data_IF_440608061149
#
_entry.id   IF_440608061149
#
_cell.length_a   1.000
_cell.length_b   1.000
_cell.length_c   1.000
_cell.angle_alpha   90.00
_cell.angle_beta   90.00
_cell.angle_gamma   90.00
#
_symmetry.space_group_name_H-M   'P 1'
#
loop_
_entity.id
_entity.type
_entity.pdbx_description
1 polymer ?
#
# COMPACT_ATOMS: atom_id res chain seq x y z
N UNK A 1 5.22 7.12 -16.64
CA UNK A 1 4.57 5.72 -17.09
C UNK A 1 4.88 5.05 -18.08
N UNK A 2 4.80 4.07 -18.94
CA UNK A 2 4.97 3.55 -20.15
C UNK A 2 4.51 2.31 -20.17
N UNK A 3 3.46 1.70 -21.55
CA UNK A 3 3.40 0.34 -21.47
C UNK A 3 4.12 0.14 -22.84
N UNK A 4 4.82 -0.47 -23.09
CA UNK A 4 5.72 -1.28 -23.98
C UNK A 4 5.40 -2.36 -24.60
N UNK A 5 5.67 -2.57 -26.26
CA UNK A 5 6.00 -3.83 -26.48
C UNK A 5 7.07 -4.08 -26.88
N UNK A 6 7.43 -5.34 -26.61
CA UNK A 6 8.56 -6.19 -26.58
C UNK A 6 8.62 -6.84 -28.46
N UNK A 7 9.25 -6.41 -29.39
CA UNK A 7 9.11 -6.51 -30.62
C UNK A 7 10.25 -7.83 -30.85
N UNK A 8 10.78 -8.78 -30.10
CA UNK A 8 11.23 -9.69 -29.96
C UNK A 8 10.62 -10.66 -29.64
N UNK A 9 9.31 -10.44 -28.49
CA UNK A 9 8.47 -12.01 -27.83
C UNK A 9 7.14 -11.59 -28.40
N UNK A 10 6.82 -9.90 -28.74
CA UNK A 10 5.34 -10.04 -29.42
C UNK A 10 4.60 -9.17 -27.94
N UNK A 11 4.91 -9.39 -26.93
CA UNK A 11 4.52 -9.34 -25.59
C UNK A 11 4.53 -7.68 -24.96
N UNK A 12 3.39 -7.61 -24.08
CA UNK A 12 3.55 -6.71 -23.29
C UNK A 12 4.03 -6.71 -22.74
N UNK A 13 4.74 -5.19 -21.95
CA UNK A 13 5.41 -4.78 -20.57
C UNK A 13 4.86 -3.17 -20.10
N UNK A 14 4.83 -3.34 -18.54
CA UNK A 14 4.22 -1.88 -18.17
C UNK A 14 5.24 -1.35 -17.19
N UNK A 15 5.58 -0.22 -17.00
CA UNK A 15 6.62 0.19 -16.22
C UNK A 15 5.68 1.40 -15.81
N UNK A 16 5.82 1.57 -14.62
CA UNK A 16 4.94 2.16 -13.55
C UNK A 16 5.80 2.61 -12.58
N UNK A 17 6.24 4.02 -12.26
CA UNK A 17 6.72 4.77 -10.92
C UNK A 17 5.78 4.91 -9.33
N UNK A 18 6.02 4.87 -8.67
CA UNK A 18 4.72 4.95 -7.22
C UNK A 18 6.34 5.37 -6.25
N UNK A 19 5.51 6.03 -5.43
CA UNK A 19 6.23 6.60 -3.91
C UNK A 19 6.07 5.50 -3.23
N UNK A 20 7.10 4.69 -2.44
CA UNK A 20 6.63 4.09 -1.65
C UNK A 20 6.08 4.77 0.18
N UNK A 21 5.88 4.37 1.30
CA UNK A 21 5.54 4.22 2.27
C UNK A 21 6.59 5.48 3.24
N UNK A 22 7.98 5.54 2.91
CA UNK A 22 8.91 6.33 2.69
C UNK A 22 9.39 7.38 2.05
N UNK A 23 8.49 7.80 1.18
CA UNK A 23 8.08 9.15 0.14
C UNK A 23 9.06 8.51 -0.89
N UNK A 24 10.18 7.53 -1.47
CA UNK A 24 11.07 7.30 -2.05
C UNK A 24 10.48 7.12 -3.37
N UNK A 25 10.97 7.50 -4.44
CA UNK A 25 10.54 7.00 -5.64
C UNK A 25 10.80 5.66 -6.30
N UNK A 26 10.34 4.52 -6.26
CA UNK A 26 10.54 3.61 -6.74
C UNK A 26 9.59 2.86 -8.34
N UNK A 27 10.72 2.41 -8.71
CA UNK A 27 10.09 2.03 -10.42
C UNK A 27 8.99 0.47 -10.36
N UNK A 28 8.10 -0.27 -10.59
CA UNK A 28 7.79 -1.21 -10.90
C UNK A 28 7.47 -1.62 -12.06
N UNK A 29 8.45 -3.02 -12.91
CA UNK A 29 8.09 -3.18 -14.24
C UNK A 29 7.20 -4.34 -13.53
N UNK A 30 6.18 -5.06 -14.60
CA UNK A 30 5.66 -6.19 -15.11
C UNK A 30 5.88 -6.26 -16.78
N UNK A 31 6.10 -7.88 -17.21
CA UNK A 31 6.31 -7.54 -17.92
C UNK A 31 5.60 -8.81 -18.41
N UNK A 32 5.09 -9.62 -19.86
CA UNK A 32 4.46 -11.04 -20.23
C UNK A 32 3.09 -10.58 -20.63
N UNK A 33 2.56 -9.79 -20.90
CA UNK A 33 0.96 -9.44 -21.06
C UNK A 33 1.16 -9.89 -22.52
N UNK A 34 -0.01 -10.83 -22.79
CA UNK A 34 -0.65 -10.92 -24.52
C UNK A 34 -0.85 -9.83 -24.89
N UNK A 35 -1.89 -8.88 -24.47
CA UNK A 35 -2.87 -7.88 -24.88
C UNK A 35 -2.03 -6.67 -24.14
N UNK A 36 -2.70 -5.54 -25.04
CA UNK A 36 -2.34 -4.09 -24.54
C UNK A 36 -3.14 -4.10 -23.44
N UNK A 37 -4.50 -4.62 -23.25
CA UNK A 37 -5.77 -4.30 -22.82
C UNK A 37 -5.37 -4.58 -21.34
N UNK A 38 -4.39 -5.72 -21.28
CA UNK A 38 -4.35 -6.53 -19.95
C UNK A 38 -3.19 -5.89 -19.40
N UNK A 39 -2.61 -5.25 -19.77
CA UNK A 39 -0.91 -4.21 -19.55
C UNK A 39 -1.91 -3.07 -18.47
N UNK A 40 -2.71 -2.54 -19.26
CA UNK A 40 -3.33 -1.32 -19.12
C UNK A 40 -4.56 -1.67 -17.58
N UNK A 41 -4.75 -2.50 -17.41
CA UNK A 41 -5.57 -2.99 -16.60
C UNK A 41 -4.94 -3.39 -15.39
N UNK A 42 -4.21 -3.97 -15.55
CA UNK A 42 -3.18 -4.05 -14.17
C UNK A 42 -2.70 -2.92 -13.93
N UNK A 43 -2.11 -1.84 -14.74
CA UNK A 43 -2.25 -0.59 -14.28
C UNK A 43 -2.55 0.34 -13.53
N UNK A 44 -3.97 -0.03 -14.05
CA UNK A 44 -5.39 0.77 -13.22
C UNK A 44 -5.28 -0.26 -12.00
N UNK A 45 -5.54 -0.91 -11.78
CA UNK A 45 -5.56 -1.70 -10.65
C UNK A 45 -4.25 -1.43 -9.59
N UNK A 46 -3.09 -1.55 -9.97
CA UNK A 46 -2.31 -1.14 -9.62
C UNK A 46 -1.96 0.05 -8.96
N UNK A 47 -2.85 1.46 -9.63
CA UNK A 47 -2.78 2.65 -9.61
C UNK A 47 -3.63 2.94 -7.83
N UNK A 48 -5.07 1.89 -8.29
CA UNK A 48 -5.90 1.81 -7.47
C UNK A 48 -5.58 1.69 -5.78
N UNK A 49 -4.44 0.17 -5.93
CA UNK A 49 -4.21 -0.29 -4.72
C UNK A 49 -3.30 0.57 -3.98
N UNK A 50 -2.29 1.60 -4.77
CA UNK A 50 -1.63 2.19 -4.35
C UNK A 50 -2.66 3.81 -3.92
N UNK A 51 -3.40 4.29 -4.59
CA UNK A 51 -4.49 5.18 -4.02
C UNK A 51 -4.84 5.04 -2.48
N UNK A 52 -5.80 3.42 -2.35
CA UNK A 52 -5.48 2.82 -1.41
C UNK A 52 -4.59 2.69 -0.06
N UNK A 53 -3.30 2.93 -0.32
CA UNK A 53 -2.06 2.90 0.80
C UNK A 53 -2.72 4.35 1.64
N UNK A 54 -3.21 3.59 2.67
CA UNK A 54 -3.46 4.47 4.04
C UNK A 54 -2.87 6.29 3.59
N UNK A 55 -3.93 6.87 3.22
CA UNK A 55 -3.95 8.27 3.83
C UNK A 55 -4.14 8.88 4.84
N UNK A 56 -4.20 7.53 6.03
CA UNK A 56 -4.48 7.89 7.59
C UNK A 56 -3.30 8.17 7.87
N UNK A 57 -3.03 9.26 8.55
CA UNK A 57 -2.21 9.56 9.92
C UNK A 57 -2.29 8.00 11.05
N UNK A 58 -0.87 7.63 11.21
CA UNK A 58 -0.75 7.01 12.36
C UNK A 58 -1.42 7.10 13.71
N UNK A 59 -1.17 8.19 13.90
CA UNK A 59 -2.45 8.52 15.06
C UNK A 59 -4.26 8.06 14.83
N UNK A 60 -4.52 8.33 13.71
CA UNK A 60 -5.82 8.10 13.04
C UNK A 60 -6.32 6.39 12.78
N UNK A 61 -4.76 5.39 13.05
CA UNK A 61 -4.76 4.12 12.85
C UNK A 61 -5.34 3.74 14.21
N UNK A 62 -4.45 4.30 15.05
CA UNK A 62 -4.04 3.76 16.30
C UNK A 62 -5.71 4.09 17.10
N UNK A 63 -6.18 4.84 16.81
CA UNK A 63 -7.44 5.32 17.69
C UNK A 63 -8.59 4.52 16.77
N UNK A 64 -8.39 4.05 15.57
CA UNK A 64 -9.97 3.18 14.62
C UNK A 64 -9.20 1.67 15.69
N UNK A 65 -8.24 1.33 15.58
CA UNK A 65 -7.45 0.54 16.13
C UNK A 65 -7.81 -0.07 17.48
N UNK A 66 -7.70 1.14 18.07
CA UNK A 66 -7.70 0.76 19.75
C UNK A 66 -9.52 0.59 20.11
N UNK A 67 -10.10 1.48 19.32
CA UNK A 67 -11.96 1.28 19.30
C UNK A 67 -11.97 -0.12 19.61
N UNK A 68 -11.99 -0.40 18.22
CA UNK A 68 -12.32 -2.06 17.25
C UNK A 68 -11.65 -3.41 18.37
N UNK A 69 -10.45 -2.76 19.31
CA UNK A 69 -9.77 -3.92 20.39
C UNK A 69 -10.59 -3.45 21.07
N UNK A 70 -11.20 -2.76 21.98
CA UNK A 70 -11.52 -2.31 23.88
C UNK A 70 -12.45 -3.38 23.84
N UNK A 71 -13.62 -4.01 23.16
CA UNK A 71 -14.47 -4.55 23.61
C UNK A 71 -14.03 -6.46 23.27
N UNK A 72 -12.60 -6.51 22.66
CA UNK A 72 -12.88 -7.99 22.53
C UNK A 72 -11.53 -8.57 23.54
N UNK A 73 -11.15 -7.46 24.23
CA UNK A 73 -10.00 -7.76 24.71
C UNK A 73 -10.05 -7.60 26.26
N UNK A 74 -9.59 -8.24 27.18
CA UNK A 74 -9.67 -7.96 28.71
C UNK A 74 -9.00 -7.01 29.35
N UNK A 75 -9.21 -5.70 30.17
CA UNK A 75 -8.89 -4.55 30.21
C UNK A 75 -7.37 -4.11 30.34
N UNK A 76 -6.93 -5.43 31.20
CA UNK A 76 -5.44 -5.21 31.65
C UNK A 76 -4.63 -5.43 30.06
N UNK A 77 -4.79 -6.32 29.16
CA UNK A 77 -4.01 -6.65 28.24
C UNK A 77 -4.39 -5.14 27.45
N UNK A 78 -5.76 -4.61 27.30
CA UNK A 78 -5.97 -3.44 26.93
C UNK A 78 -4.97 -2.11 27.38
N UNK A 79 -5.09 -2.32 28.44
CA UNK A 79 -3.86 -0.49 29.09
C UNK A 79 -2.32 -1.00 28.62
N UNK A 80 -1.98 -2.16 28.93
CA UNK A 80 -0.26 -2.58 28.41
C UNK A 80 -0.28 -1.91 26.54
N UNK A 81 -1.69 -2.55 25.73
CA UNK A 81 -1.59 -2.00 24.38
C UNK A 81 -1.41 -0.65 24.24
N UNK A 82 -2.32 0.10 24.85
CA UNK A 82 -2.49 1.74 24.74
C UNK A 82 -1.12 2.31 24.94
N UNK A 83 -0.60 1.71 26.10
CA UNK A 83 0.69 2.47 26.57
C UNK A 83 1.74 2.22 25.57
N UNK A 84 1.72 1.21 25.07
CA UNK A 84 3.35 0.63 24.14
C UNK A 84 3.01 1.53 22.57
N UNK A 85 1.28 1.72 22.44
CA UNK A 85 1.02 2.89 21.37
C UNK A 85 1.32 4.37 21.60
N UNK A 86 0.73 4.78 23.08
CA UNK A 86 0.97 5.73 23.35
C UNK A 86 2.59 6.33 23.34
N UNK A 87 3.44 5.74 23.88
CA UNK A 87 4.98 5.78 23.84
C UNK A 87 5.75 5.63 22.08
N UNK A 88 5.39 4.77 21.34
CA UNK A 88 5.41 4.97 19.99
C UNK A 88 4.68 5.96 18.92
N UNK A 89 3.69 6.52 19.80
CA UNK A 89 3.31 7.56 18.76
C UNK A 89 4.16 9.17 19.35
N UNK A 90 4.41 9.28 20.58
CA UNK A 90 6.02 10.03 20.73
C UNK A 90 7.41 9.96 19.95
N UNK A 91 7.18 8.98 18.70
CA UNK A 91 8.59 8.61 18.08
C UNK A 91 8.08 9.14 16.70
N UNK A 92 7.11 9.21 16.32
CA UNK A 92 6.69 9.63 15.03
C UNK A 92 5.89 10.24 14.95
#
# INVERSE_FOLDING_TARGET
MAVIKNHKTGMWEVRTYYKDLTGARKQKTKRGFAKKSEALEWERNFKLKENQSISMSFKSFVDIYLTDLEPRIKRNTFLTKAQYFSDKEALY
#
